data_IF_572644441182
#
_entry.id   IF_572644441182
#
_cell.length_a   1.000
_cell.length_b   1.000
_cell.length_c   1.000
_cell.angle_alpha   90.00
_cell.angle_beta   90.00
_cell.angle_gamma   90.00
#
_symmetry.space_group_name_H-M   'P 1'
#
loop_
_entity.id
_entity.type
_entity.pdbx_description
1 polymer ?
#
# COMPACT_ATOMS: atom_id res chain seq x y z
N UNK A 1 19.26 34.44 -38.99
CA UNK A 1 19.82 34.34 -37.89
C UNK A 1 21.24 33.37 -38.99
N UNK A 2 22.12 33.12 -38.16
CA UNK A 2 23.61 32.95 -38.43
C UNK A 2 23.90 31.26 -38.08
N UNK A 3 23.96 30.33 -39.02
CA UNK A 3 23.76 28.91 -38.71
C UNK A 3 24.73 28.83 -37.57
N UNK A 4 25.41 29.29 -37.17
CA UNK A 4 26.09 29.43 -35.68
C UNK A 4 25.39 29.71 -34.34
N UNK A 5 24.38 30.57 -34.69
CA UNK A 5 23.88 30.82 -33.57
C UNK A 5 22.36 29.58 -33.17
N UNK A 6 22.09 29.07 -34.61
CA UNK A 6 21.08 28.27 -34.42
C UNK A 6 21.52 26.88 -33.74
N UNK A 7 23.08 26.25 -34.09
CA UNK A 7 23.82 25.16 -33.48
C UNK A 7 24.01 25.48 -31.88
N UNK A 8 24.45 27.10 -31.13
CA UNK A 8 24.31 27.31 -30.07
C UNK A 8 22.74 27.34 -29.12
N UNK A 9 21.81 27.68 -29.89
CA UNK A 9 20.79 27.57 -29.00
C UNK A 9 20.06 25.99 -29.11
N UNK A 10 20.20 25.43 -29.98
CA UNK A 10 20.00 23.55 -30.01
C UNK A 10 21.34 22.81 -29.10
N UNK A 11 22.45 23.55 -28.74
CA UNK A 11 23.37 22.82 -27.63
C UNK A 11 22.80 23.36 -26.37
N UNK A 12 22.06 24.81 -26.07
CA UNK A 12 21.92 25.34 -24.89
C UNK A 12 20.60 24.49 -24.87
N UNK A 13 19.37 24.19 -25.85
CA UNK A 13 18.63 23.48 -25.17
C UNK A 13 18.91 21.90 -24.79
N UNK A 14 19.56 21.44 -25.66
CA UNK A 14 20.04 19.91 -25.25
C UNK A 14 20.37 19.79 -23.70
N UNK A 15 21.44 20.83 -23.21
CA UNK A 15 21.74 20.46 -21.46
C UNK A 15 21.15 21.66 -20.96
N UNK A 16 19.88 22.01 -21.00
CA UNK A 16 19.15 22.02 -20.34
C UNK A 16 18.09 21.31 -19.37
N UNK A 17 18.08 20.08 -20.88
CA UNK A 17 17.36 18.43 -19.77
C UNK A 17 18.06 17.78 -19.10
N UNK A 18 17.19 17.87 -17.72
CA UNK A 18 18.44 17.07 -16.69
C UNK A 18 18.40 15.48 -17.39
N UNK A 19 17.22 15.42 -18.11
CA UNK A 19 17.46 13.47 -18.30
C UNK A 19 18.89 13.33 -19.36
N UNK A 20 18.95 14.32 -20.01
CA UNK A 20 20.07 14.29 -20.96
C UNK A 20 21.35 14.20 -20.12
N UNK A 21 22.24 15.06 -19.27
CA UNK A 21 22.80 15.07 -18.42
C UNK A 21 23.20 13.45 -17.62
N UNK A 22 21.74 13.39 -16.99
CA UNK A 22 22.07 11.93 -16.43
C UNK A 22 22.12 10.65 -17.43
N UNK A 23 21.33 10.54 -18.46
CA UNK A 23 22.31 9.56 -19.98
C UNK A 23 23.72 9.53 -20.46
N UNK A 24 24.03 10.55 -20.55
CA UNK A 24 25.41 11.02 -20.53
C UNK A 24 26.10 10.85 -19.55
N UNK A 25 25.99 10.85 -18.21
CA UNK A 25 26.87 10.62 -17.19
C UNK A 25 26.41 9.05 -16.93
N UNK A 26 25.47 8.33 -17.24
CA UNK A 26 25.10 6.58 -17.15
C UNK A 26 26.14 6.05 -18.32
N UNK A 27 25.53 6.73 -19.55
CA UNK A 27 26.52 6.27 -20.43
C UNK A 27 28.17 6.14 -20.52
N UNK A 28 28.63 7.39 -19.71
CA UNK A 28 30.36 7.54 -19.34
C UNK A 28 30.29 6.29 -18.33
N UNK A 29 29.89 6.40 -17.04
CA UNK A 29 29.87 5.10 -16.15
C UNK A 29 30.16 3.87 -16.52
N UNK A 30 28.97 3.89 -17.26
CA UNK A 30 29.36 2.18 -18.01
C UNK A 30 30.34 2.12 -18.66
N UNK A 31 30.44 2.87 -20.01
CA UNK A 31 31.60 2.53 -20.46
C UNK A 31 33.25 3.39 -20.13
N UNK A 32 33.75 3.74 -18.79
CA UNK A 32 34.57 3.59 -17.96
C UNK A 32 35.06 3.17 -16.81
N UNK A 33 33.74 2.21 -16.82
CA UNK A 33 33.51 1.29 -15.31
C UNK A 33 34.76 0.73 -14.82
N UNK A 34 35.82 -0.36 -15.85
CA UNK A 34 36.47 -0.70 -15.53
C UNK A 34 37.70 0.45 -15.09
N UNK A 35 38.41 1.36 -16.37
CA UNK A 35 38.89 2.66 -15.82
C UNK A 35 38.90 3.39 -14.38
N UNK A 36 37.46 3.42 -14.20
CA UNK A 36 37.27 4.24 -12.98
C UNK A 36 37.32 3.09 -11.21
N UNK A 37 37.17 2.07 -11.66
CA UNK A 37 37.21 0.96 -10.63
C UNK A 37 38.95 1.15 -10.10
N UNK A 38 39.57 0.60 -11.72
CA UNK A 38 40.94 1.14 -11.48
C UNK A 38 41.88 2.58 -10.79
N UNK A 39 41.14 3.47 -10.90
CA UNK A 39 41.20 4.78 -10.64
C UNK A 39 40.81 4.70 -9.05
N UNK A 40 39.59 4.55 -8.66
CA UNK A 40 39.24 4.29 -7.06
C UNK A 40 40.32 3.27 -6.71
N UNK A 41 40.84 2.10 -6.78
CA UNK A 41 41.71 0.98 -5.93
C UNK A 41 43.55 2.32 -6.04
N UNK A 42 43.27 3.20 -6.62
CA UNK A 42 44.62 4.21 -6.64
C UNK A 42 44.80 5.32 -5.35
N UNK A 43 43.12 5.37 -5.05
CA UNK A 43 42.97 6.47 -4.05
C UNK A 43 43.27 6.04 -2.87
N UNK A 44 44.70 6.43 -2.46
CA UNK A 44 45.28 6.47 -0.81
C UNK A 44 45.17 7.22 -0.01
N UNK A 45 44.74 8.36 -0.24
CA UNK A 45 44.84 9.60 0.65
C UNK A 45 43.41 10.60 0.13
N UNK A 46 42.72 10.97 0.68
CA UNK A 46 41.52 11.88 0.89
C UNK A 46 41.33 12.93 1.71
N UNK A 47 41.68 13.97 1.45
CA UNK A 47 41.35 15.25 2.20
C UNK A 47 41.24 16.43 1.80
N UNK A 48 39.78 16.71 2.89
CA UNK A 48 38.78 17.64 2.66
C UNK A 48 39.07 18.75 4.21
N UNK A 49 38.63 20.08 4.26
CA UNK A 49 38.72 20.84 5.57
C UNK A 49 37.79 20.10 6.67
N UNK A 50 37.11 19.19 6.30
CA UNK A 50 36.89 18.79 8.36
C UNK A 50 37.02 17.22 7.99
N UNK A 51 37.57 16.40 7.28
CA UNK A 51 38.23 14.70 7.49
C UNK A 51 39.40 14.83 6.38
N UNK A 52 40.11 13.83 6.97
CA UNK A 52 40.98 13.19 6.20
C UNK A 52 41.49 11.92 6.41
N UNK A 53 41.50 11.04 5.09
CA UNK A 53 41.05 9.62 5.21
C UNK A 53 42.13 8.84 4.51
N UNK A 54 43.32 8.05 5.03
CA UNK A 54 43.98 7.47 4.39
C UNK A 54 44.82 6.05 4.64
N UNK A 55 44.30 5.11 3.63
CA UNK A 55 44.16 3.79 3.32
C UNK A 55 45.73 3.02 3.49
N UNK A 56 47.05 3.23 4.67
CA UNK A 56 47.67 2.49 4.70
C UNK A 56 48.54 2.51 6.10
N UNK A 57 47.66 1.48 6.70
CA UNK A 57 48.44 0.80 8.33
C UNK A 57 49.75 0.73 8.48
N UNK A 58 50.07 1.44 9.51
CA UNK A 58 51.58 1.37 10.10
C UNK A 58 51.79 2.03 11.36
N UNK A 59 51.14 1.24 12.26
CA UNK A 59 51.95 1.38 13.32
C UNK A 59 51.38 0.26 14.84
N UNK A 60 52.53 -1.16 14.23
CA UNK A 60 52.10 -2.24 15.22
C UNK A 60 53.77 -2.21 15.72
N UNK A 61 54.19 -0.94 16.65
CA UNK A 61 55.43 -1.52 17.59
C UNK A 61 55.14 -1.17 19.00
N UNK A 62 54.38 -1.40 19.83
CA UNK A 62 54.11 -1.23 21.29
C UNK A 62 53.20 -2.36 22.21
N UNK A 63 53.05 -3.32 21.35
CA UNK A 63 52.41 -4.60 22.06
C UNK A 63 53.25 -6.00 21.63
N UNK A 64 54.42 -5.68 21.12
CA UNK A 64 55.17 -6.98 21.08
C UNK A 64 55.81 -7.36 22.17
N UNK A 65 55.80 -7.01 23.38
CA UNK A 65 56.64 -7.56 24.38
C UNK A 65 55.81 -8.39 25.49
N UNK A 66 54.86 -8.64 25.04
CA UNK A 66 53.49 -8.81 26.66
C UNK A 66 53.24 -10.25 25.73
N UNK A 67 53.21 -10.51 24.76
CA UNK A 67 52.63 -11.87 24.18
C UNK A 67 53.40 -13.08 23.74
N UNK A 68 54.72 -13.06 23.71
CA UNK A 68 56.14 -13.79 23.54
C UNK A 68 55.86 -14.98 25.18
N UNK A 69 55.26 -14.53 25.90
CA UNK A 69 55.18 -15.11 27.19
C UNK A 69 54.14 -16.38 27.15
N UNK A 70 53.15 -16.13 26.70
CA UNK A 70 51.61 -16.66 26.78
C UNK A 70 51.85 -17.42 25.60
N UNK A 71 52.37 -17.71 24.53
CA UNK A 71 52.47 -18.31 23.28
C UNK A 71 52.94 -19.75 23.39
N UNK A 72 53.19 -20.16 24.94
CA UNK A 72 53.55 -21.62 24.59
C UNK A 72 52.51 -22.42 25.67
N UNK A 73 51.61 -22.14 25.96
CA UNK A 73 50.53 -22.80 26.73
C UNK A 73 49.58 -23.49 26.12
N UNK A 74 48.79 -22.46 24.72
CA UNK A 74 47.76 -23.43 24.19
C UNK A 74 47.99 -23.81 23.26
N UNK A 75 49.49 -24.92 23.11
CA UNK A 75 48.89 -26.23 21.84
C UNK A 75 47.33 -27.13 22.75
N UNK A 76 46.16 -27.17 22.15
CA UNK A 76 45.12 -27.39 22.51
C UNK A 76 44.32 -27.43 21.13
N UNK A 77 44.68 -28.43 20.23
CA UNK A 77 43.47 -28.42 19.11
C UNK A 77 42.43 -27.37 18.83
N UNK A 78 43.17 -26.57 17.62
CA UNK A 78 42.26 -26.23 17.12
C UNK A 78 41.22 -26.71 16.43
N UNK A 79 39.58 -26.95 16.92
CA UNK A 79 38.49 -27.31 16.36
C UNK A 79 38.29 -25.92 15.20
N UNK A 80 37.84 -26.88 14.36
CA UNK A 80 37.17 -26.30 12.74
C UNK A 80 36.19 -24.89 12.89
N UNK A 81 35.89 -23.67 12.43
CA UNK A 81 35.11 -23.09 12.72
C UNK A 81 33.87 -24.02 12.15
N UNK A 82 32.79 -24.03 13.47
CA UNK A 82 31.46 -24.78 13.56
C UNK A 82 30.68 -23.95 12.24
N UNK A 83 30.26 -24.52 10.93
CA UNK A 83 29.23 -24.31 10.79
C UNK A 83 28.21 -23.87 11.47
N UNK A 84 27.73 -22.58 11.33
CA UNK A 84 26.19 -22.77 11.83
C UNK A 84 25.10 -23.42 11.10
N UNK A 85 25.09 -24.59 11.49
CA UNK A 85 23.81 -25.56 11.03
C UNK A 85 22.80 -24.81 11.15
N UNK A 86 22.56 -24.46 9.80
CA UNK A 86 21.13 -23.83 9.36
C UNK A 86 20.28 -24.93 10.65
N UNK A 87 19.62 -25.15 11.42
CA UNK A 87 18.34 -25.97 12.11
C UNK A 87 17.64 -26.44 11.12
N UNK A 88 17.77 -27.59 11.33
CA UNK A 88 17.03 -28.68 10.83
C UNK A 88 14.89 -28.57 10.92
N UNK A 89 14.42 -28.00 9.77
CA UNK A 89 12.91 -27.90 10.06
C UNK A 89 12.60 -29.15 11.06
N UNK A 90 11.74 -29.08 12.17
CA UNK A 90 11.56 -29.91 12.56
C UNK A 90 9.75 -30.17 12.58
N UNK A 91 8.86 -29.70 11.88
CA UNK A 91 7.58 -29.68 11.78
C UNK A 91 7.14 -29.43 10.33
N UNK A 92 6.40 -30.53 9.94
CA UNK A 92 5.37 -30.45 8.76
C UNK A 92 5.18 -28.85 7.97
N UNK A 93 4.79 -28.30 8.83
CA UNK A 93 4.86 -26.77 8.27
C UNK A 93 6.01 -26.23 8.19
N UNK A 94 6.98 -26.28 8.88
CA UNK A 94 8.42 -25.54 8.57
C UNK A 94 8.77 -26.31 7.11
N UNK A 95 8.65 -27.50 7.08
CA UNK A 95 9.30 -28.41 5.74
C UNK A 95 8.50 -27.64 4.55
N UNK A 96 7.20 -27.07 4.85
CA UNK A 96 6.05 -27.00 3.49
C UNK A 96 6.81 -25.44 3.48
N UNK A 97 7.25 -24.43 4.41
CA UNK A 97 7.93 -23.16 4.80
C UNK A 97 9.60 -23.08 3.71
N UNK A 98 10.50 -24.58 4.44
CA UNK A 98 11.49 -24.34 3.50
C UNK A 98 11.71 -24.42 2.03
N UNK A 99 10.57 -25.63 2.17
CA UNK A 99 9.78 -26.22 0.25
C UNK A 99 9.77 -24.36 -0.16
N UNK A 100 9.13 -23.87 -0.39
CA UNK A 100 9.23 -22.69 -0.40
C UNK A 100 10.14 -21.77 -0.45
N UNK A 101 10.62 -21.43 0.46
CA UNK A 101 12.19 -20.73 0.58
C UNK A 101 13.19 -20.64 -0.70
N UNK A 102 13.39 -21.91 -0.48
CA UNK A 102 14.49 -22.48 -0.58
C UNK A 102 13.90 -22.46 -2.37
N UNK A 103 12.89 -22.94 -2.80
CA UNK A 103 12.32 -22.12 -4.27
C UNK A 103 12.88 -20.69 -4.16
N UNK A 104 12.36 -19.80 -3.87
CA UNK A 104 12.48 -18.70 -4.24
C UNK A 104 14.14 -18.15 -4.21
N UNK A 105 15.00 -18.67 -3.65
CA UNK A 105 16.71 -18.98 -3.06
C UNK A 105 16.91 -19.67 -4.53
N UNK A 106 16.34 -20.14 -5.42
CA UNK A 106 16.38 -21.01 -6.79
C UNK A 106 17.31 -22.29 -6.22
N UNK A 107 17.46 -22.70 -5.00
CA UNK A 107 18.27 -24.06 -4.30
C UNK A 107 17.03 -24.79 -4.64
N UNK A 108 17.26 -25.59 -5.95
CA UNK A 108 16.29 -26.64 -6.58
C UNK A 108 16.23 -28.29 -5.96
N UNK A 109 17.67 -28.29 -5.90
CA UNK A 109 17.93 -29.48 -4.64
C UNK A 109 17.79 -29.45 -3.06
N UNK A 110 17.41 -28.06 -2.47
CA UNK A 110 16.95 -28.35 -1.05
C UNK A 110 15.28 -28.28 -1.01
N UNK A 111 14.60 -27.73 -2.01
CA UNK A 111 13.33 -27.48 -2.55
C UNK A 111 13.00 -29.12 -2.69
N UNK A 112 13.43 -29.62 -3.71
CA UNK A 112 13.17 -31.18 -3.81
C UNK A 112 13.26 -32.26 -2.47
N UNK A 113 14.82 -32.24 -1.75
CA UNK A 113 14.90 -32.63 -0.78
C UNK A 113 13.71 -32.02 0.19
N UNK A 114 13.00 -30.45 0.90
CA UNK A 114 11.89 -30.63 1.80
C UNK A 114 10.34 -31.11 1.00
N UNK A 115 10.29 -31.17 -0.24
CA UNK A 115 9.01 -31.97 -0.48
C UNK A 115 9.31 -33.44 -0.39
N UNK A 116 10.20 -34.24 -0.52
CA UNK A 116 10.47 -35.97 0.09
C UNK A 116 10.32 -35.83 1.31
N UNK A 117 11.12 -34.91 2.22
CA UNK A 117 10.43 -34.90 3.62
C UNK A 117 9.24 -34.80 4.37
N UNK A 118 8.49 -33.91 3.20
CA UNK A 118 7.18 -33.38 3.42
C UNK A 118 6.51 -34.76 3.04
N UNK A 119 6.56 -35.62 2.31
CA UNK A 119 5.33 -36.80 1.61
C UNK A 119 6.11 -38.13 2.50
N UNK A 120 7.08 -38.26 3.28
CA UNK A 120 7.59 -38.99 4.56
C UNK A 120 6.59 -38.76 5.58
N UNK A 121 7.30 -37.49 6.02
CA UNK A 121 6.21 -37.23 7.15
C UNK A 121 4.68 -36.99 7.28
N UNK A 122 4.23 -36.82 6.34
CA UNK A 122 2.16 -36.60 6.19
C UNK A 122 2.46 -38.18 5.81
N UNK A 123 1.40 -38.40 6.89
CA UNK A 123 0.56 -39.53 6.80
C UNK A 123 -1.21 -39.42 5.66
N UNK A 124 -1.28 -38.54 6.09
CA UNK A 124 -2.63 -38.37 5.30
C UNK A 124 -2.79 -37.93 3.58
N UNK A 125 -3.11 -38.70 2.76
CA UNK A 125 -3.40 -39.15 1.67
C UNK A 125 -3.62 -37.87 0.90
N UNK A 126 -4.68 -37.17 1.25
CA UNK A 126 -5.58 -36.05 1.06
C UNK A 126 -4.13 -34.74 0.88
N UNK A 127 -4.15 -34.50 2.08
CA UNK A 127 -2.96 -33.29 2.68
C UNK A 127 -1.69 -33.51 1.66
N UNK A 128 -1.14 -34.70 1.18
CA UNK A 128 -0.07 -35.32 0.27
C UNK A 128 -0.45 -34.99 -0.92
N UNK A 129 -1.57 -34.89 -1.69
CA UNK A 129 -1.94 -34.27 -3.16
C UNK A 129 -2.05 -33.01 -3.10
N UNK A 130 -2.25 -32.39 -1.62
CA UNK A 130 -2.11 -30.64 -1.79
C UNK A 130 -0.74 -30.31 -1.65
N UNK A 131 0.05 -31.13 -0.62
CA UNK A 131 1.59 -30.75 -0.85
C UNK A 131 1.73 -31.03 -2.16
N UNK A 132 2.02 -32.21 -3.18
CA UNK A 132 1.98 -31.98 -4.24
C UNK A 132 1.70 -31.32 -5.16
N UNK A 133 0.62 -30.54 -5.56
CA UNK A 133 -0.03 -29.19 -5.67
C UNK A 133 0.74 -28.28 -5.59
N UNK A 134 0.93 -28.16 -4.39
CA UNK A 134 2.22 -26.64 -3.92
C UNK A 134 3.27 -26.90 -3.84
N UNK A 135 4.00 -28.29 -4.16
CA UNK A 135 5.15 -27.96 -4.87
C UNK A 135 5.27 -28.09 -6.31
N UNK A 136 4.41 -28.46 -7.03
CA UNK A 136 4.37 -27.85 -8.59
C UNK A 136 4.02 -26.82 -9.18
N UNK A 137 2.99 -26.05 -8.07
CA UNK A 137 2.58 -24.47 -8.79
C UNK A 137 4.11 -23.91 -8.48
N UNK A 138 4.92 -23.95 -7.06
CA UNK A 138 6.38 -23.52 -7.23
C UNK A 138 7.23 -24.05 -8.12
N UNK A 139 7.48 -25.04 -8.97
CA UNK A 139 8.46 -25.58 -9.73
C UNK A 139 8.25 -25.37 -10.74
N UNK A 140 6.78 -24.75 -11.16
CA UNK A 140 6.54 -23.89 -12.36
C UNK A 140 7.04 -22.42 -12.14
N UNK A 141 7.12 -21.43 -11.10
CA UNK A 141 7.52 -20.45 -11.14
C UNK A 141 9.46 -20.65 -10.91
N UNK A 142 9.49 -21.80 -10.98
CA UNK A 142 11.11 -21.79 -10.68
C UNK A 142 11.24 -22.35 -12.35
N UNK A 143 10.64 -22.53 -13.03
CA UNK A 143 10.37 -22.75 -15.04
C UNK A 143 10.47 -24.30 -14.94
N UNK A 144 10.43 -24.75 -14.07
CA UNK A 144 9.76 -26.63 -14.62
C UNK A 144 8.58 -26.51 -15.84
N UNK A 145 8.62 -27.01 -16.71
CA UNK A 145 8.06 -27.06 -17.66
C UNK A 145 6.49 -27.87 -17.96
N UNK A 146 6.92 -29.22 -17.05
CA UNK A 146 6.05 -30.51 -17.09
C UNK A 146 5.26 -29.98 -15.91
N UNK A 147 5.38 -28.76 -14.99
CA UNK A 147 4.46 -28.34 -13.81
C UNK A 147 2.97 -28.64 -14.15
N UNK A 148 2.56 -27.70 -15.28
CA UNK A 148 1.22 -27.99 -15.63
C UNK A 148 0.83 -28.91 -15.71
N UNK A 149 1.70 -30.14 -16.79
CA UNK A 149 1.01 -31.29 -17.27
C UNK A 149 0.55 -32.22 -15.65
N UNK A 150 1.54 -32.34 -15.06
CA UNK A 150 1.23 -32.54 -13.77
C UNK A 150 0.25 -32.62 -12.42
N UNK A 151 -0.21 -30.99 -12.76
CA UNK A 151 -1.29 -30.84 -12.06
C UNK A 151 -2.03 -31.10 -12.96
N UNK A 152 -2.58 -31.35 -13.93
CA UNK A 152 -3.58 -31.71 -14.97
C UNK A 152 -4.07 -33.07 -14.51
N UNK A 153 -3.41 -33.88 -14.07
CA UNK A 153 -3.67 -35.25 -13.78
C UNK A 153 -4.16 -35.62 -12.47
N UNK A 154 -4.10 -34.48 -11.52
CA UNK A 154 -5.18 -33.97 -10.07
C UNK A 154 -6.80 -33.95 -10.67
N UNK A 155 -6.82 -32.82 -11.73
CA UNK A 155 -8.56 -32.72 -12.27
C UNK A 155 -9.20 -33.85 -12.02
N UNK A 156 -9.14 -35.19 -12.20
CA UNK A 156 -10.07 -36.33 -12.33
C UNK A 156 -10.47 -36.54 -10.79
N UNK A 157 -9.45 -35.97 -9.64
CA UNK A 157 -9.49 -36.66 -8.28
C UNK A 157 -10.37 -35.40 -7.45
N UNK A 158 -11.80 -35.59 -7.14
CA UNK A 158 -12.74 -34.85 -6.43
C UNK A 158 -12.07 -34.29 -5.31
N UNK A 159 -11.16 -35.12 -4.56
CA UNK A 159 -10.68 -34.69 -3.09
C UNK A 159 -9.65 -33.74 -2.98
N UNK A 160 -8.94 -33.27 -4.68
CA UNK A 160 -8.18 -31.99 -4.72
C UNK A 160 -8.17 -31.75 -5.93
N UNK A 161 -9.69 -31.08 -6.25
CA UNK A 161 -10.08 -30.89 -7.76
C UNK A 161 -10.12 -29.68 -7.55
N UNK A 162 -10.55 -28.97 -6.33
CA UNK A 162 -10.19 -27.56 -6.00
C UNK A 162 -8.93 -26.68 -6.11
N UNK A 163 -7.60 -27.35 -5.73
CA UNK A 163 -6.87 -26.76 -5.16
C UNK A 163 -5.69 -27.54 -6.41
N UNK A 164 -5.95 -28.25 -7.16
CA UNK A 164 -5.57 -28.59 -8.41
C UNK A 164 -6.15 -27.28 -9.39
N UNK A 165 -6.95 -26.75 -9.54
CA UNK A 165 -7.76 -25.80 -10.34
C UNK A 165 -7.11 -24.33 -9.45
N UNK A 166 -6.97 -24.28 -8.42
CA UNK A 166 -6.03 -22.83 -8.09
C UNK A 166 -4.82 -23.08 -8.13
N UNK A 167 -4.12 -24.26 -8.50
CA UNK A 167 -2.60 -24.19 -8.73
C UNK A 167 -2.83 -24.27 -10.55
N UNK A 168 -3.64 -24.34 -11.05
CA UNK A 168 -3.19 -23.92 -12.48
C UNK A 168 -3.85 -22.72 -12.87
N UNK A 169 -5.10 -22.10 -12.30
CA UNK A 169 -5.26 -20.39 -12.62
C UNK A 169 -3.73 -19.97 -12.11
N UNK A 170 -2.79 -20.04 -11.31
CA UNK A 170 -1.65 -19.45 -10.35
C UNK A 170 -0.63 -19.29 -11.35
N UNK A 171 -0.53 -21.18 -11.90
CA UNK A 171 0.62 -21.36 -12.95
C UNK A 171 0.50 -20.17 -14.70
N UNK A 172 -0.60 -19.86 -14.71
CA UNK A 172 -1.26 -19.47 -16.13
C UNK A 172 -1.35 -17.95 -16.12
N UNK A 173 -1.62 -17.53 -14.56
CA UNK A 173 -1.89 -16.27 -14.19
C UNK A 173 -0.04 -15.66 -14.03
N UNK A 174 0.71 -16.33 -13.15
CA UNK A 174 2.04 -16.03 -13.55
C UNK A 174 2.91 -16.25 -15.09
N UNK A 175 2.56 -16.49 -15.85
CA UNK A 175 2.61 -16.88 -17.06
C UNK A 175 2.03 -16.01 -18.13
N UNK A 176 1.05 -14.55 -17.81
CA UNK A 176 0.64 -13.87 -18.35
C UNK A 176 -0.28 -14.26 -19.06
N UNK A 177 -0.94 -15.56 -18.65
CA UNK A 177 -2.06 -16.19 -19.92
C UNK A 177 -3.37 -16.10 -19.10
N UNK A 178 -4.20 -14.70 -19.37
CA UNK A 178 -4.93 -14.63 -18.27
C UNK A 178 -6.35 -15.14 -18.55
N UNK A 179 -6.35 -15.92 -19.71
CA UNK A 179 -7.63 -16.51 -20.13
C UNK A 179 -7.78 -17.76 -19.55
N UNK A 180 -7.00 -18.63 -19.48
CA UNK A 180 -6.29 -19.83 -19.24
C UNK A 180 -6.57 -19.89 -17.50
N UNK A 181 -5.88 -18.48 -17.02
CA UNK A 181 -5.99 -18.64 -15.58
C UNK A 181 -7.47 -18.63 -14.77
N UNK A 182 -8.09 -16.95 -15.55
CA UNK A 182 -9.58 -17.76 -15.44
C UNK A 182 -10.83 -18.23 -15.67
N UNK A 183 -9.90 -19.18 -16.75
CA UNK A 183 -11.14 -20.45 -16.89
C UNK A 183 -10.42 -21.26 -15.66
N UNK A 184 -9.32 -21.77 -15.15
CA UNK A 184 -9.38 -22.71 -14.04
C UNK A 184 -9.26 -22.16 -12.50
N UNK A 185 -9.61 -20.88 -12.54
CA UNK A 185 -9.92 -20.10 -11.51
C UNK A 185 -11.35 -20.08 -11.25
N UNK A 186 -12.13 -19.75 -12.27
CA UNK A 186 -13.69 -20.29 -12.25
C UNK A 186 -13.87 -21.32 -12.27
N UNK A 187 -13.49 -22.54 -12.45
CA UNK A 187 -13.57 -23.96 -12.07
C UNK A 187 -13.45 -24.23 -10.55
N UNK A 188 -12.68 -23.65 -9.94
CA UNK A 188 -12.21 -23.80 -8.88
C UNK A 188 -13.24 -23.39 -7.71
N UNK A 189 -13.74 -22.02 -7.97
CA UNK A 189 -14.75 -21.21 -8.02
C UNK A 189 -16.38 -21.61 -7.75
N UNK A 190 -16.22 -22.75 -8.54
CA UNK A 190 -17.32 -23.75 -8.86
C UNK A 190 -17.47 -25.12 -7.95
N UNK A 191 -16.04 -25.47 -7.47
CA UNK A 191 -15.57 -26.63 -6.92
C UNK A 191 -15.69 -26.29 -5.43
N UNK A 192 -15.47 -24.51 -4.92
CA UNK A 192 -15.19 -24.51 -3.17
C UNK A 192 -16.51 -24.78 -3.00
N UNK A 193 -16.22 -25.10 -1.66
CA UNK A 193 -16.91 -25.96 -0.75
C UNK A 193 -17.58 -25.41 0.16
N UNK A 194 -16.80 -24.34 0.91
CA UNK A 194 -17.07 -23.67 1.61
C UNK A 194 -16.84 -22.01 1.67
N UNK A 195 -17.36 -21.06 2.39
CA UNK A 195 -16.67 -19.81 2.64
C UNK A 195 -15.12 -19.36 2.12
N UNK A 196 -14.48 -19.98 3.32
CA UNK A 196 -12.97 -19.60 2.79
C UNK A 196 -12.16 -19.71 1.21
N UNK A 197 -13.04 -21.30 1.23
CA UNK A 197 -12.24 -21.65 -0.62
C UNK A 197 -12.67 -20.57 -1.34
N UNK A 198 -14.46 -19.99 -1.29
CA UNK A 198 -14.75 -19.00 -2.25
C UNK A 198 -14.47 -17.33 -2.52
N UNK A 199 -14.14 -17.06 -1.08
CA UNK A 199 -13.15 -16.22 -0.76
C UNK A 199 -12.04 -16.21 -1.04
N UNK A 200 -11.28 -16.62 -1.00
CA UNK A 200 -9.74 -16.71 -1.12
C UNK A 200 -9.45 -17.29 -2.84
N UNK A 201 -10.09 -18.44 -4.06
CA UNK A 201 -9.87 -18.26 -5.01
C UNK A 201 -10.95 -16.68 -6.28
N UNK A 202 -11.68 -15.99 -5.45
CA UNK A 202 -11.97 -14.80 -5.70
C UNK A 202 -11.31 -14.05 -5.97
N UNK A 203 -10.25 -13.69 -4.61
CA UNK A 203 -9.16 -13.02 -4.53
C UNK A 203 -8.40 -13.20 -5.37
N UNK A 204 -8.01 -13.87 -6.03
CA UNK A 204 -6.83 -14.35 -6.97
C UNK A 204 -7.90 -14.77 -8.26
N UNK A 205 -8.78 -14.72 -8.63
CA UNK A 205 -9.47 -14.59 -10.23
C UNK A 205 -9.82 -13.34 -10.56
N UNK A 206 -10.27 -12.27 -9.20
CA UNK A 206 -10.72 -11.09 -10.21
C UNK A 206 -9.18 -10.45 -10.53
N UNK A 207 -8.03 -10.57 -10.57
CA UNK A 207 -6.94 -9.88 -10.88
C UNK A 207 -6.48 -10.42 -11.99
N UNK A 208 -7.18 -11.77 -12.77
CA UNK A 208 -7.06 -12.61 -14.11
C UNK A 208 -8.04 -11.72 -14.79
N UNK A 209 -9.29 -12.05 -14.28
CA UNK A 209 -10.57 -11.12 -14.94
C UNK A 209 -10.17 -9.80 -15.02
N UNK A 210 -9.92 -8.82 -14.56
CA UNK A 210 -9.67 -7.47 -14.89
C UNK A 210 -8.71 -7.49 -16.08
N UNK A 211 -7.15 -8.03 -15.52
CA UNK A 211 -6.24 -8.30 -16.85
C UNK A 211 -6.41 -8.89 -18.05
N UNK A 212 -7.64 -9.82 -17.97
CA UNK A 212 -8.44 -10.52 -19.01
C UNK A 212 -9.48 -9.20 -19.73
N UNK A 213 -9.52 -7.37 -19.37
CA UNK A 213 -10.22 -6.95 -19.86
C UNK A 213 -12.05 -7.20 -19.34
N UNK A 214 -12.15 -8.09 -18.36
CA UNK A 214 -13.49 -8.64 -18.44
C UNK A 214 -13.87 -7.85 -16.65
N UNK A 215 -13.48 -6.42 -16.71
CA UNK A 215 -13.54 -5.34 -15.60
C UNK A 215 -15.19 -6.06 -14.69
N UNK A 216 -16.40 -5.97 -15.54
CA UNK A 216 -17.59 -5.83 -15.07
C UNK A 216 -17.90 -7.58 -14.32
N UNK A 217 -17.46 -8.61 -15.25
CA UNK A 217 -17.31 -9.99 -14.36
C UNK A 217 -16.61 -9.78 -13.27
N UNK A 218 -15.29 -9.53 -12.91
CA UNK A 218 -14.51 -9.07 -11.31
C UNK A 218 -15.42 -8.78 -10.63
N UNK A 219 -16.04 -7.49 -10.66
CA UNK A 219 -17.00 -6.74 -10.17
C UNK A 219 -18.03 -7.58 -9.54
N UNK A 220 -18.67 -7.41 -10.80
CA UNK A 220 -19.71 -9.03 -10.35
C UNK A 220 -19.34 -10.18 -9.07
N UNK A 221 -18.93 -10.71 -10.04
CA UNK A 221 -17.91 -11.81 -8.69
C UNK A 221 -17.55 -12.18 -7.47
N UNK A 222 -16.67 -10.42 -7.25
CA UNK A 222 -16.57 -10.33 -5.86
C UNK A 222 -18.20 -9.86 -5.46
N UNK A 223 -18.79 -9.25 -6.00
CA UNK A 223 -20.18 -8.66 -5.53
C UNK A 223 -20.81 -10.24 -4.79
N UNK A 224 -20.68 -11.12 -5.56
CA UNK A 224 -21.61 -12.76 -5.42
C UNK A 224 -21.14 -13.22 -4.72
N UNK A 225 -19.76 -12.90 -4.46
CA UNK A 225 -19.47 -14.04 -3.32
C UNK A 225 -19.28 -13.20 -1.91
N UNK A 226 -19.42 -12.15 -2.14
CA UNK A 226 -19.35 -10.51 -1.00
C UNK A 226 -20.75 -10.86 -0.32
N UNK A 227 -21.84 -10.99 -0.86
CA UNK A 227 -23.14 -11.60 -0.82
C UNK A 227 -23.04 -12.32 0.27
N UNK A 228 -22.41 -13.58 -0.01
CA UNK A 228 -22.84 -15.32 0.53
C UNK A 228 -21.69 -15.35 1.92
N UNK A 229 -20.47 -14.26 1.83
CA UNK A 229 -19.61 -14.10 2.60
C UNK A 229 -20.54 -13.71 4.44
N UNK A 230 -20.09 -14.52 5.39
CA UNK A 230 -20.61 -14.20 6.80
C UNK A 230 -19.32 -14.10 7.81
N UNK A 231 -18.62 -13.90 7.84
CA UNK A 231 -17.44 -13.89 7.99
C UNK A 231 -16.32 -12.29 8.16
N UNK A 232 -16.18 -11.20 8.57
CA UNK A 232 -15.74 -10.19 8.49
C UNK A 232 -14.80 -10.60 7.62
N UNK A 233 -13.49 -11.00 8.06
CA UNK A 233 -12.22 -10.96 7.84
C UNK A 233 -12.71 -11.30 6.11
N UNK A 234 -13.18 -12.16 5.63
CA UNK A 234 -13.42 -12.44 4.36
C UNK A 234 -14.30 -11.08 3.77
N UNK A 235 -15.02 -10.64 4.35
CA UNK A 235 -15.49 -9.36 3.86
C UNK A 235 -14.33 -8.61 3.49
N UNK A 236 -14.14 -8.00 4.73
CA UNK A 236 -12.92 -7.20 4.33
C UNK A 236 -11.69 -7.86 3.27
N UNK A 237 -11.19 -8.71 3.01
CA UNK A 237 -10.61 -9.10 1.68
C UNK A 237 -11.14 -8.94 0.34
N UNK A 238 -12.80 -9.30 0.18
CA UNK A 238 -13.46 -8.96 -0.81
C UNK A 238 -13.41 -7.55 -1.01
N UNK A 239 -13.93 -6.32 -0.18
CA UNK A 239 -13.97 -5.33 0.17
C UNK A 239 -12.87 -4.95 -0.80
N UNK A 240 -11.42 -5.02 -0.35
CA UNK A 240 -10.09 -4.59 -0.50
C UNK A 240 -9.61 -5.11 -2.06
N UNK A 241 -10.55 -5.84 -2.35
CA UNK A 241 -9.74 -6.83 -3.94
C UNK A 241 -10.85 -6.02 -4.72
N UNK A 242 -12.41 -5.69 -4.13
CA UNK A 242 -12.96 -3.95 -4.69
C UNK A 242 -12.18 -2.91 -4.89
N UNK A 243 -11.53 -2.16 -4.19
CA UNK A 243 -10.73 -1.39 -3.97
C UNK A 243 -9.92 -1.48 -4.91
N UNK A 244 -9.44 -2.56 -5.11
CA UNK A 244 -7.87 -2.67 -5.88
C UNK A 244 -8.23 -2.37 -7.27
N UNK A 245 -9.59 -2.76 -7.22
CA UNK A 245 -9.92 -2.43 -9.00
C UNK A 245 -10.31 -1.37 -9.77
N UNK A 246 -11.04 -0.18 -8.26
CA UNK A 246 -11.19 0.87 -8.47
C UNK A 246 -10.16 2.31 -8.33
N UNK A 247 -8.81 1.44 -7.80
CA UNK A 247 -7.86 2.01 -7.72
C UNK A 247 -7.11 2.12 -9.35
N UNK A 248 -7.03 1.11 -10.16
CA UNK A 248 -6.76 1.00 -11.34
C UNK A 248 -7.38 1.93 -12.62
N UNK A 249 -8.49 2.08 -12.12
CA UNK A 249 -9.26 2.82 -12.86
C UNK A 249 -9.81 4.77 -12.90
N UNK A 250 -9.13 4.30 -11.29
CA UNK A 250 -9.04 6.13 -10.93
C UNK A 250 -10.07 5.76 -10.09
N UNK A 251 -11.35 5.59 -9.84
CA UNK A 251 -12.36 5.57 -9.39
C UNK A 251 -12.42 5.59 -8.00
N UNK A 252 -12.16 6.85 -7.75
CA UNK A 252 -11.38 7.12 -6.15
C UNK A 252 -12.84 7.13 -5.45
N UNK A 253 -13.60 7.25 -5.78
CA UNK A 253 -14.91 7.59 -5.27
C UNK A 253 -15.60 6.37 -4.89
N UNK A 254 -15.91 5.47 -5.30
CA UNK A 254 -16.31 3.88 -5.55
C UNK A 254 -15.04 3.12 -4.72
N UNK A 255 -14.03 3.25 -4.76
CA UNK A 255 -13.08 2.49 -4.23
C UNK A 255 -12.98 3.49 -2.79
N UNK A 256 -13.57 4.47 -2.46
CA UNK A 256 -13.59 5.20 -1.24
C UNK A 256 -14.83 4.04 -0.28
N UNK A 257 -16.00 4.07 -1.05
CA UNK A 257 -17.38 3.61 -0.71
C UNK A 257 -16.56 2.05 -0.13
N UNK A 258 -15.79 1.36 -0.98
CA UNK A 258 -15.85 -0.46 -0.70
C UNK A 258 -14.75 -0.04 0.68
N UNK A 259 -14.02 0.89 0.81
CA UNK A 259 -12.92 0.71 1.87
C UNK A 259 -13.46 1.30 3.23
N UNK A 260 -14.85 2.30 2.88
CA UNK A 260 -15.11 2.37 3.94
C UNK A 260 -15.95 1.22 5.07
N UNK A 261 -16.37 0.51 4.00
CA UNK A 261 -16.91 -0.92 4.86
C UNK A 261 -16.07 -1.57 4.79
N UNK A 262 -14.77 -1.97 4.48
CA UNK A 262 -13.74 -2.45 4.93
C UNK A 262 -13.27 -1.89 6.47
N UNK A 263 -13.35 -0.52 6.69
CA UNK A 263 -13.01 0.23 7.76
C UNK A 263 -14.39 -0.10 8.96
N UNK A 264 -15.38 0.05 8.65
CA UNK A 264 -16.57 -0.37 9.38
C UNK A 264 -16.45 -2.01 9.86
N UNK A 265 -15.81 -2.93 9.68
CA UNK A 265 -15.26 -3.97 9.98
C UNK A 265 -14.23 -4.41 10.35
N UNK A 266 -12.97 -3.26 10.27
CA UNK A 266 -11.44 -2.94 10.91
C UNK A 266 -10.99 -1.75 11.45
N UNK A 267 -12.24 -1.03 12.52
CA UNK A 267 -12.26 0.51 12.89
C UNK A 267 -11.11 0.67 12.93
N UNK A 268 -9.82 -0.21 13.39
CA UNK A 268 -8.55 0.07 14.41
C UNK A 268 -7.38 0.25 12.99
N UNK A 269 -7.86 -0.32 11.70
CA UNK A 269 -6.76 -1.25 10.68
C UNK A 269 -6.52 0.75 10.28
N UNK A 270 -5.40 0.95 10.54
CA UNK A 270 -4.57 2.79 10.03
C UNK A 270 -4.20 2.61 8.82
N UNK A 271 -4.01 1.26 7.86
CA UNK A 271 -3.71 1.58 6.78
C UNK A 271 -5.25 1.69 6.01
N UNK A 272 -5.91 1.32 6.44
CA UNK A 272 -7.19 1.11 5.45
C UNK A 272 -8.06 2.27 5.90
N UNK A 273 -7.48 3.05 7.22
CA UNK A 273 -8.46 4.16 7.22
C UNK A 273 -7.73 5.73 6.78
N UNK A 274 -6.32 5.27 6.23
CA UNK A 274 -5.37 5.91 5.38
C UNK A 274 -6.22 6.35 4.01
N UNK A 275 -6.48 4.57 3.48
CA UNK A 275 -6.74 4.63 2.07
C UNK A 275 -7.59 5.18 1.74
N UNK A 276 -9.15 5.05 2.71
CA UNK A 276 -10.17 5.72 2.60
C UNK A 276 -10.24 6.74 3.00
N UNK A 277 -9.84 7.82 3.72
CA UNK A 277 -9.01 9.38 3.59
C UNK A 277 -8.87 9.82 2.17
N UNK A 278 -7.44 8.97 2.14
CA UNK A 278 -7.16 9.57 0.38
C UNK A 278 -7.82 9.28 -0.82
N UNK A 279 -8.86 8.68 -0.90
CA UNK A 279 -9.77 8.21 -1.55
C UNK A 279 -10.60 9.13 -1.74
N UNK A 280 -11.36 9.61 -0.40
CA UNK A 280 -12.51 10.37 -0.04
C UNK A 280 -12.04 11.80 -0.50
N UNK A 281 -10.64 11.90 -0.60
CA UNK A 281 -10.02 13.67 -0.87
C UNK A 281 -10.06 13.80 -2.30
N UNK A 282 -9.37 12.78 -2.60
CA UNK A 282 -8.74 12.28 -4.43
C UNK A 282 -10.55 12.69 -4.90
N UNK A 283 -11.60 12.37 -4.56
CA UNK A 283 -13.00 12.10 -4.64
C UNK A 283 -13.90 13.67 -4.36
N UNK A 284 -13.16 14.58 -3.35
CA UNK A 284 -13.36 15.96 -3.29
C UNK A 284 -14.06 15.66 -2.14
N UNK A 285 -14.73 14.52 -1.32
CA UNK A 285 -15.53 14.39 -0.15
C UNK A 285 -14.89 15.13 0.93
N UNK A 286 -14.26 15.87 1.23
CA UNK A 286 -13.80 16.57 2.50
C UNK A 286 -13.08 16.54 3.76
N UNK A 287 -15.14 16.51 3.89
CA UNK A 287 -15.27 16.09 5.10
C UNK A 287 -15.58 14.87 5.58
N UNK A 288 -15.35 13.97 4.66
CA UNK A 288 -15.46 12.83 4.93
C UNK A 288 -13.96 12.29 5.27
N UNK A 289 -13.07 12.73 4.25
CA UNK A 289 -11.44 12.66 4.31
C UNK A 289 -10.78 13.29 5.46
N UNK A 290 -11.59 14.66 6.06
CA UNK A 290 -11.26 14.66 7.48
C UNK A 290 -11.79 14.01 8.16
N UNK A 291 -12.74 13.28 8.48
CA UNK A 291 -13.42 12.57 9.77
C UNK A 291 -12.46 11.14 9.87
N UNK A 292 -11.81 10.45 8.71
CA UNK A 292 -11.13 9.58 8.37
C UNK A 292 -9.50 9.99 8.73
N UNK A 293 -8.70 11.13 8.50
CA UNK A 293 -7.85 11.14 8.62
C UNK A 293 -8.14 11.42 10.28
N UNK A 294 -8.67 12.38 10.89
CA UNK A 294 -8.70 12.33 12.17
C UNK A 294 -8.23 11.30 13.02
N UNK A 295 -9.03 10.08 12.81
CA UNK A 295 -9.50 8.62 13.38
C UNK A 295 -7.99 7.92 12.98
N UNK A 296 -7.08 8.21 11.71
CA UNK A 296 -6.18 8.01 11.76
C UNK A 296 -5.37 8.38 12.90
N UNK A 297 -4.97 9.74 13.03
CA UNK A 297 -4.58 10.28 14.04
C UNK A 297 -4.49 10.03 15.33
N UNK A 298 -5.96 9.44 15.74
CA UNK A 298 -6.05 9.63 17.17
C UNK A 298 -5.93 7.99 17.43
N UNK A 299 -5.68 7.16 16.59
CA UNK A 299 -4.96 5.65 16.95
C UNK A 299 -3.34 5.77 16.59
N UNK A 300 -2.55 6.77 15.64
CA UNK A 300 -1.21 7.16 15.60
C UNK A 300 -1.13 8.78 15.13
N UNK A 301 -1.02 9.55 16.68
CA UNK A 301 -0.71 10.98 16.60
C UNK A 301 0.40 11.45 16.18
N UNK A 302 1.88 10.06 15.97
CA UNK A 302 2.96 10.49 15.52
C UNK A 302 3.49 10.07 14.06
N UNK A 303 2.04 10.04 13.23
CA UNK A 303 2.32 9.82 11.46
C UNK A 303 2.48 10.79 10.91
N UNK A 304 3.28 11.52 10.06
CA UNK A 304 3.40 12.21 9.29
C UNK A 304 2.78 12.73 8.45
N UNK A 305 2.68 11.57 7.81
CA UNK A 305 1.80 11.16 6.22
C UNK A 305 0.39 11.88 6.79
N UNK A 306 -0.40 11.18 8.06
CA UNK A 306 -1.50 11.36 8.91
C UNK A 306 -1.65 12.85 8.73
N UNK A 307 -0.56 13.54 9.82
CA UNK A 307 -0.48 14.92 9.83
C UNK A 307 -0.56 15.87 8.60
N UNK A 308 -0.05 15.29 7.71
CA UNK A 308 0.23 16.31 6.29
C UNK A 308 -0.99 16.16 5.90
N UNK A 309 -1.80 15.54 5.79
CA UNK A 309 -2.83 15.22 5.37
C UNK A 309 -4.01 15.44 5.88
N UNK A 310 -4.65 15.63 7.01
CA UNK A 310 -5.21 16.49 7.84
C UNK A 310 -4.53 18.22 7.02
N UNK A 311 -3.35 18.76 7.47
CA UNK A 311 -3.61 20.03 7.26
C UNK A 311 -4.03 20.28 5.79
N UNK A 312 -3.99 19.21 4.94
CA UNK A 312 -4.57 19.70 3.61
C UNK A 312 -6.08 19.40 3.60
N UNK A 313 -6.60 18.59 4.20
CA UNK A 313 -8.37 18.63 4.56
C UNK A 313 -8.64 19.78 5.45
N UNK A 314 -7.86 20.67 6.20
CA UNK A 314 -8.61 21.74 7.11
C UNK A 314 -8.15 22.58 5.78
N UNK A 315 -7.17 23.20 5.02
CA UNK A 315 -6.84 23.77 4.06
C UNK A 315 -8.25 23.93 3.14
N UNK A 316 -8.95 22.76 2.32
CA UNK A 316 -9.62 22.52 1.44
C UNK A 316 -10.97 23.06 2.03
N UNK A 317 -11.26 22.68 3.64
CA UNK A 317 -12.38 23.55 4.24
C UNK A 317 -12.14 24.60 4.87
N UNK A 318 -10.91 25.55 4.20
CA UNK A 318 -10.94 26.87 4.88
C UNK A 318 -10.59 26.89 6.58
N UNK A 319 -9.63 26.03 7.06
CA UNK A 319 -9.80 26.21 8.54
C UNK A 319 -7.93 26.22 8.68
N UNK A 320 -7.40 27.69 8.50
CA UNK A 320 -6.14 28.09 8.41
C UNK A 320 -5.42 27.54 9.44
N UNK A 321 -5.98 28.07 10.61
CA UNK A 321 -5.13 27.67 11.95
C UNK A 321 -4.54 26.17 12.33
N UNK A 322 -5.87 25.25 11.84
CA UNK A 322 -5.88 23.77 12.00
C UNK A 322 -4.97 23.33 10.86
N UNK A 323 -5.00 23.55 9.65
CA UNK A 323 -3.99 23.45 9.07
C UNK A 323 -2.81 23.33 9.11
N UNK A 324 -2.47 25.09 9.46
CA UNK A 324 -1.05 25.35 9.77
C UNK A 324 -0.12 24.53 10.93
N UNK A 325 -1.50 24.21 12.13
CA UNK A 325 -0.95 23.59 13.09
C UNK A 325 -1.18 22.01 12.96
N UNK A 326 -1.24 21.11 11.91
CA UNK A 326 -1.47 19.73 11.61
C UNK A 326 0.48 19.69 10.28
N UNK A 327 0.57 20.97 9.63
CA UNK A 327 1.92 20.95 8.78
C UNK A 327 2.79 20.92 9.37
N UNK A 328 2.85 22.20 10.76
CA UNK A 328 3.90 22.05 11.77
C UNK A 328 4.34 20.51 12.46
N UNK A 329 2.99 20.01 13.00
CA UNK A 329 3.43 18.51 13.34
C UNK A 329 3.83 17.75 12.60
N UNK A 330 3.70 17.71 11.52
CA UNK A 330 4.16 16.39 9.98
C UNK A 330 5.91 17.16 9.60
N UNK A 331 5.91 18.20 9.69
CA UNK A 331 7.21 19.08 9.17
C UNK A 331 8.26 18.83 10.95
N UNK A 332 7.79 19.27 11.97
CA UNK A 332 8.28 18.35 12.87
C UNK A 332 8.70 16.81 12.85
N UNK A 333 7.86 16.14 12.81
CA UNK A 333 8.27 14.39 12.21
C UNK A 333 9.13 14.32 11.40
N UNK A 334 9.71 15.17 10.53
CA UNK A 334 10.26 14.98 9.18
C UNK A 334 9.86 15.30 7.61
N UNK A 335 8.49 15.47 7.63
CA UNK A 335 8.07 15.42 6.45
C UNK A 335 8.07 16.56 5.76
N UNK A 336 9.06 16.46 4.43
CA UNK A 336 9.37 17.38 3.27
C UNK A 336 8.57 18.26 2.65
N UNK A 337 7.08 17.22 2.61
CA UNK A 337 6.52 17.81 1.71
C UNK A 337 5.41 18.69 2.45
N UNK A 338 5.19 18.26 3.81
CA UNK A 338 4.54 19.41 4.75
C UNK A 338 5.07 20.48 4.89
N UNK A 339 6.51 20.54 4.89
CA UNK A 339 7.51 21.82 5.01
C UNK A 339 7.05 22.41 4.21
N UNK A 340 6.95 21.99 2.92
CA UNK A 340 6.89 23.02 1.44
C UNK A 340 5.12 23.19 1.51
N UNK A 341 4.39 22.29 1.88
CA UNK A 341 2.58 22.83 2.04
C UNK A 341 2.66 23.77 3.07
N UNK A 342 3.37 23.94 4.46
CA UNK A 342 3.07 25.13 5.51
C UNK A 342 3.84 26.42 4.54
N UNK A 343 5.21 26.24 4.28
CA UNK A 343 5.22 27.44 3.37
C UNK A 343 4.63 28.04 2.71
N UNK A 344 3.74 27.66 1.52
CA UNK A 344 2.79 27.47 0.52
C UNK A 344 1.69 28.66 1.33
N UNK A 345 1.08 28.08 2.50
CA UNK A 345 0.29 28.72 3.16
C UNK A 345 0.56 29.50 4.53
N UNK A 346 1.40 29.79 4.67
CA UNK A 346 2.14 30.87 5.26
C UNK A 346 2.52 32.10 4.26
N UNK A 347 2.51 32.20 2.88
CA UNK A 347 2.86 32.74 1.97
C UNK A 347 1.49 33.68 1.80
N UNK A 348 0.86 32.36 1.43
CA UNK A 348 -0.81 32.73 1.33
C UNK A 348 -2.08 33.25 1.98
N UNK A 349 -1.71 33.16 3.32
CA UNK A 349 -2.67 33.60 4.12
C UNK A 349 -1.72 34.72 5.28
N UNK A 350 -0.68 35.59 3.93
CA UNK A 350 -0.01 37.06 4.39
C UNK A 350 0.52 36.92 5.59
N UNK A 351 1.44 35.83 6.53
CA UNK A 351 1.65 35.46 7.38
C UNK A 351 3.46 35.22 6.68
N UNK A 352 3.84 36.15 6.33
CA UNK A 352 5.23 36.25 5.77
C UNK A 352 6.55 36.07 6.83
N UNK A 353 6.39 34.27 6.91
CA UNK A 353 6.91 33.24 7.72
C UNK A 353 7.35 33.36 8.69
N UNK A 354 7.93 34.40 9.27
CA UNK A 354 8.85 34.81 10.56
C UNK A 354 8.24 35.44 11.37
N UNK A 355 6.89 35.64 11.92
CA UNK A 355 6.43 36.08 12.75
C UNK A 355 6.42 35.51 14.03
N UNK A 356 6.61 33.96 14.12
CA UNK A 356 6.60 33.77 14.88
C UNK A 356 8.52 33.83 15.73
N UNK A 357 9.18 33.86 14.54
CA UNK A 357 10.64 33.76 15.21
C UNK A 357 10.54 35.64 15.58
N UNK A 358 10.12 36.28 15.07
CA UNK A 358 10.08 37.44 15.46
C UNK A 358 9.24 38.37 16.72
N UNK A 359 8.59 37.37 16.93
CA UNK A 359 7.36 37.64 18.67
C UNK A 359 8.37 36.83 19.91
N UNK A 360 8.75 35.74 19.60
CA UNK A 360 10.15 35.63 20.64
C UNK A 360 11.20 36.75 20.55
N UNK A 361 11.62 37.05 19.90
CA UNK A 361 13.11 38.05 20.23
C UNK A 361 11.90 39.50 20.15
N UNK A 362 10.56 40.05 19.99
CA UNK A 362 10.49 41.21 19.93
C UNK A 362 9.80 41.81 21.60
N UNK A 363 9.41 40.10 22.36
CA UNK A 363 9.19 40.22 23.99
C UNK A 363 10.29 40.10 24.77
N UNK A 364 11.56 40.40 24.37
CA UNK A 364 12.61 40.85 25.20
C UNK A 364 13.06 42.25 24.79
N UNK A 365 12.93 43.69 23.88
CA UNK A 365 12.90 44.53 24.13
C UNK A 365 11.60 45.71 24.49
N UNK A 366 11.84 46.56 25.13
CA UNK A 366 11.37 47.75 26.07
C UNK A 366 10.10 48.15 25.47
N UNK A 367 9.45 48.05 23.95
CA UNK A 367 8.50 48.66 23.34
C UNK A 367 8.28 47.75 22.16
N UNK A 368 7.50 47.11 22.19
CA UNK A 368 6.33 45.93 21.26
C UNK A 368 5.49 46.81 21.03
N UNK A 369 5.19 47.15 19.61
CA UNK A 369 4.30 47.93 18.84
C UNK A 369 2.59 46.98 19.04
N UNK A 370 1.50 47.45 19.25
CA UNK A 370 0.34 46.76 20.13
C UNK A 370 -0.76 46.26 19.37
N UNK A 371 -0.64 46.23 18.05
CA UNK A 371 -1.11 44.77 16.86
C UNK A 371 -0.40 43.82 16.62
N UNK A 372 0.80 43.55 17.14
CA UNK A 372 1.06 42.10 17.45
C UNK A 372 0.67 41.45 19.00
N UNK A 373 0.10 42.15 20.20
CA UNK A 373 -0.46 41.27 21.04
C UNK A 373 -1.93 41.26 20.34
N UNK A 374 -2.67 42.27 20.14
CA UNK A 374 -4.24 42.32 19.50
C UNK A 374 -4.30 40.87 18.65
N UNK A 375 -3.30 40.46 17.61
CA UNK A 375 -3.05 39.77 16.72
C UNK A 375 -3.35 38.38 17.63
N UNK A 376 -2.22 37.86 18.59
CA UNK A 376 -1.75 36.85 19.47
C UNK A 376 -3.22 36.72 20.59
N UNK A 377 -3.48 37.58 20.93
CA UNK A 377 -4.85 37.23 21.74
C UNK A 377 -6.04 37.26 20.83
N UNK A 378 -6.64 37.80 19.38
CA UNK A 378 -7.27 36.88 18.74
C UNK A 378 -7.25 35.45 18.44
N UNK A 379 -5.85 34.87 17.84
CA UNK A 379 -5.82 33.17 18.12
C UNK A 379 -6.70 32.76 18.78
N UNK A 380 -6.61 32.24 20.02
CA UNK A 380 -7.77 31.78 20.22
C UNK A 380 -9.14 31.68 20.41
N UNK A 381 -9.87 33.06 19.81
CA UNK A 381 -11.08 33.41 19.52
C UNK A 381 -11.35 32.90 17.89
N UNK A 382 -10.20 32.81 17.80
CA UNK A 382 -10.06 32.57 15.80
C UNK A 382 -10.15 30.55 15.71
N UNK A 383 -9.34 30.56 16.84
CA UNK A 383 -8.95 29.07 16.92
C UNK A 383 -10.33 28.00 17.31
N UNK A 384 -10.92 28.63 18.44
CA UNK A 384 -12.88 28.46 19.15
C UNK A 384 -13.46 28.17 17.88
N UNK A 385 -13.73 29.34 17.32
CA UNK A 385 -14.49 29.37 15.68
C UNK A 385 -14.34 28.59 14.89
N UNK A 386 -12.70 27.84 14.50
CA UNK A 386 -12.70 26.89 13.65
C UNK A 386 -12.99 25.61 14.58
N UNK A 387 -12.83 25.66 15.61
CA UNK A 387 -13.08 24.32 16.46
C UNK A 387 -14.43 23.75 16.43
N UNK A 388 -15.87 24.82 16.14
CA UNK A 388 -16.67 24.95 16.29
C UNK A 388 -16.93 24.28 14.42
N UNK A 389 -16.49 24.91 13.90
CA UNK A 389 -16.68 24.76 12.24
C UNK A 389 -16.02 23.38 11.87
N UNK A 390 -15.42 22.81 12.43
CA UNK A 390 -14.83 21.39 12.78
C UNK A 390 -15.67 20.37 13.06
N UNK A 391 -16.22 20.99 14.28
CA UNK A 391 -17.33 19.91 14.92
C UNK A 391 -18.04 19.75 14.29
N UNK A 392 -19.20 21.18 13.22
CA UNK A 392 -19.73 21.56 12.45
C UNK A 392 -19.79 20.36 10.70
N UNK A 393 -18.10 19.95 10.83
CA UNK A 393 -18.10 19.42 9.33
C UNK A 393 -18.15 18.02 10.07
N UNK A 394 -17.76 17.61 10.99
CA UNK A 394 -17.61 16.25 11.36
C UNK A 394 -18.91 15.19 11.53
N UNK A 395 -19.74 16.33 11.99
CA UNK A 395 -21.27 16.19 12.41
C UNK A 395 -21.69 15.80 10.81
N UNK A 396 -21.65 16.57 9.99
CA UNK A 396 -21.55 16.06 8.85
C UNK A 396 -21.22 15.06 8.18
N UNK A 397 -19.90 14.94 8.12
CA UNK A 397 -19.22 13.41 7.82
C UNK A 397 -19.57 12.42 8.31
N UNK A 398 -19.93 12.32 9.37
CA UNK A 398 -20.95 11.41 10.02
C UNK A 398 -22.40 10.94 9.66
N UNK A 399 -22.91 11.82 9.53
CA UNK A 399 -24.20 11.64 8.72
C UNK A 399 -23.87 10.98 7.07
N UNK A 400 -22.96 11.58 6.34
CA UNK A 400 -22.70 11.07 5.47
C UNK A 400 -22.20 9.68 5.03
N UNK A 401 -21.17 9.58 5.95
CA UNK A 401 -20.83 8.09 6.20
C UNK A 401 -22.11 6.91 6.30
N UNK A 402 -22.63 7.50 7.51
CA UNK A 402 -23.46 6.59 7.51
C UNK A 402 -24.50 6.23 6.32
N UNK A 403 -24.97 7.53 5.24
CA UNK A 403 -25.41 7.30 4.03
C UNK A 403 -24.87 6.53 3.68
N UNK A 404 -23.22 6.36 2.82
CA UNK A 404 -22.63 6.10 2.34
C UNK A 404 -22.57 4.56 2.20
N UNK A 405 -22.21 4.00 3.81
CA UNK A 405 -22.17 2.34 3.85
C UNK A 405 -23.64 1.81 3.68
N UNK A 406 -24.56 2.64 4.23
CA UNK A 406 -26.09 1.76 3.44
C UNK A 406 -25.67 1.56 2.20
N UNK A 407 -25.44 3.13 1.73
CA UNK A 407 -25.49 2.80 -0.32
C UNK A 407 -24.42 1.88 -0.86
N UNK A 408 -23.28 1.55 0.00
CA UNK A 408 -22.25 0.47 -0.53
C UNK A 408 -22.56 -0.53 -0.49
N UNK A 409 -23.23 -1.21 0.49
CA UNK A 409 -23.89 -2.08 0.86
C UNK A 409 -24.94 -2.66 -0.11
N UNK A 410 -25.84 -1.79 -0.27
CA UNK A 410 -27.26 -2.18 -1.31
C UNK A 410 -26.35 -1.66 -2.92
N UNK A 411 -25.05 -1.41 -2.90
CA UNK A 411 -24.81 -1.32 -4.57
C UNK A 411 -24.15 -2.37 -5.01
N UNK A 412 -23.16 -2.95 -3.85
CA UNK A 412 -22.02 -4.29 -3.82
C UNK A 412 -22.86 -5.80 -3.58
N UNK A 413 -23.68 -5.21 -2.47
CA UNK A 413 -24.60 -6.58 -1.46
C UNK A 413 -25.64 -6.83 -2.34
N UNK A 414 -26.02 -8.13 -3.02
CA UNK A 414 -26.96 -8.12 -3.51
C UNK A 414 -27.97 -8.35 -2.41
N UNK A 415 -29.26 -7.42 -2.53
CA UNK A 415 -30.07 -7.71 -1.25
C UNK A 415 -31.71 -7.99 -2.17
N UNK A 416 -32.38 -9.11 -1.63
CA UNK A 416 -33.57 -9.36 -2.48
C UNK A 416 -35.21 -8.26 -1.77
N UNK A 417 -34.29 -7.30 -1.11
CA UNK A 417 -35.26 -6.78 0.53
C UNK A 417 -36.12 -5.33 -1.38
N UNK A 418 -35.21 -5.34 -2.45
CA UNK A 418 -36.00 -4.31 -3.50
C UNK A 418 -36.83 -4.97 -4.11
N UNK A 419 -36.75 -5.99 -4.02
CA UNK A 419 -37.94 -6.99 -5.05
C UNK A 419 -39.45 -6.65 -4.83
N UNK A 420 -39.55 -6.31 -2.94
CA UNK A 420 -40.87 -6.19 -2.35
C UNK A 420 -40.96 -4.52 -2.43
N UNK A 421 -39.86 -3.71 -3.61
CA UNK A 421 -40.14 -1.97 -3.39
C UNK A 421 -41.45 -1.39 -4.54
N UNK A 422 -41.20 -2.32 -5.47
CA UNK A 422 -42.65 -2.30 -6.63
C UNK A 422 -43.86 -2.60 -6.09
N UNK A 423 -45.01 -1.62 -6.20
CA UNK A 423 -46.16 -2.06 -5.50
C UNK A 423 -46.63 -0.38 -5.49
N UNK A 424 -47.89 -0.40 -4.87
CA UNK A 424 -49.10 1.23 -3.97
C UNK A 424 -48.20 1.36 -3.24
N UNK A 425 -47.58 2.66 -2.85
CA UNK A 425 -47.26 3.16 -2.03
C UNK A 425 -48.43 4.45 -1.05
N UNK A 426 -48.74 4.64 -0.04
CA UNK A 426 -49.39 5.41 0.30
C UNK A 426 -48.40 6.56 1.28
N UNK A 427 -48.68 7.91 0.99
CA UNK A 427 -48.09 8.69 1.53
C UNK A 427 -49.06 8.93 3.05
N UNK A 428 -48.50 9.73 3.98
CA UNK A 428 -48.73 10.52 5.47
C UNK A 428 -49.85 11.17 4.92
N UNK A 429 -49.99 11.39 3.85
CA UNK A 429 -51.36 12.61 3.03
C UNK A 429 -52.22 11.91 2.51
N UNK A 430 -51.90 10.65 2.71
CA UNK A 430 -52.77 9.81 1.93
C UNK A 430 -53.18 9.85 0.09
N UNK A 431 -51.99 10.15 -0.34
CA UNK A 431 -51.92 10.35 -1.35
C UNK A 431 -51.07 8.85 -2.25
N UNK A 432 -51.39 8.24 -2.88
CA UNK A 432 -51.57 6.70 -3.39
C UNK A 432 -50.25 6.94 -4.36
N UNK A 433 -48.73 6.25 -4.51
CA UNK A 433 -48.53 5.98 -5.66
C UNK A 433 -48.28 4.72 -6.32
N UNK A 434 -47.87 4.55 -7.38
CA UNK A 434 -47.72 3.28 -8.13
C UNK A 434 -46.00 3.44 -7.97
N UNK A 435 -45.10 2.59 -7.73
CA UNK A 435 -43.90 2.57 -8.21
C UNK A 435 -43.41 0.93 -8.21
N UNK A 436 -43.10 1.22 -9.81
CA UNK A 436 -42.52 0.09 -10.59
C UNK A 436 -40.78 0.41 -11.11
N UNK A 437 -39.89 -0.64 -10.34
CA UNK A 437 -39.06 -0.53 -11.07
C UNK A 437 -38.42 -0.97 -11.92
N UNK A 438 -38.53 -0.49 -13.06
CA UNK A 438 -38.27 -0.28 -15.07
C UNK A 438 -37.13 -1.07 -15.64
N UNK A 439 -35.89 -0.69 -14.31
CA UNK A 439 -34.25 -1.45 -15.10
C UNK A 439 -33.54 -1.36 -13.70
N UNK A 440 -33.26 -2.74 -13.77
CA UNK A 440 -32.25 -3.25 -12.63
C UNK A 440 -30.81 -2.55 -12.58
N UNK A 441 -30.66 -1.62 -13.47
CA UNK A 441 -29.40 -1.48 -13.54
C UNK A 441 -28.68 -0.76 -12.00
N UNK A 442 -27.50 -1.32 -12.14
CA UNK A 442 -26.96 -0.41 -10.56
C UNK A 442 -26.79 1.06 -11.03
N UNK A 443 -26.87 2.24 -9.90
CA UNK A 443 -26.74 3.41 -10.62
C UNK A 443 -25.18 3.82 -10.52
N UNK A 444 -24.69 3.99 -11.60
CA UNK A 444 -23.62 4.36 -12.25
C UNK A 444 -22.04 5.06 -11.21
N UNK A 445 -23.32 6.71 -10.93
CA UNK A 445 -22.80 7.89 -10.41
C UNK A 445 -23.72 8.26 -9.48
N UNK A 446 -23.86 8.83 -8.59
CA UNK A 446 -24.28 10.14 -7.94
C UNK A 446 -24.76 11.37 -8.73
N UNK A 447 -25.92 11.88 -8.81
CA UNK A 447 -25.50 13.16 -9.56
C UNK A 447 -25.58 13.99 -7.84
N UNK A 448 -24.87 14.63 -7.88
CA UNK A 448 -24.29 15.98 -7.11
C UNK A 448 -25.39 16.95 -7.23
N UNK A 449 -26.54 16.99 -6.87
CA UNK A 449 -27.42 17.67 -7.01
C UNK A 449 -28.66 17.68 -5.40
N UNK A 450 -28.37 17.54 -4.16
CA UNK A 450 -29.25 17.65 -3.22
C UNK A 450 -28.86 18.78 -2.14
N UNK A 451 -29.21 20.05 -2.21
CA UNK A 451 -28.96 21.03 -1.37
C UNK A 451 -29.71 20.52 -0.10
N UNK A 452 -28.53 20.35 0.89
CA UNK A 452 -28.86 19.93 2.46
C UNK A 452 -28.69 21.37 2.91
#
# INVERSE_FOLDING_TARGET
MSKEKVFEIIIQAIFSWPGIVLIIAIVCIVMFCKEISGFIKGIKKIKTKEWEFNTEDEKTEKELTKNEELSKEEEKEEEQPETQKVEEPKTLEEWRMEMIFSTFDKNQTRTDEAFQKIQRLNADPVSRKKDELLYLKFSHIAGKTDAIQRIRNFLTDAEVEYEANMALGFCYANSKDFENATKFYLQALEKAKNEEEKTSVASQLYSSLYRDSKKEEAVKMLSDVLSIATNDVNKVKLYESLADIYEKENDHENRAFVLDKAVELKPNDISLIFKVGYSYAESKYDELSLLHYKNARDINPEDEAVQNNLGVQYDNLKMPIKSISSYKKAEKLGNTLASANLAYRLMNTGFTEEAKSILDIATTKEDAHPNVNSALSDIPKRSEKEDEVEKGKIKLALNLRKFFLVFTEAKFIKSDVLDNVSGEWKSNVDTIFQLSISDRKRPECWPLCLPF
#
